data_IF_211386343542
#
_entry.id   IF_211386343542
#
_cell.length_a   1.000
_cell.length_b   1.000
_cell.length_c   1.000
_cell.angle_alpha   90.00
_cell.angle_beta   90.00
_cell.angle_gamma   90.00
#
_symmetry.space_group_name_H-M   'P 1'
#
loop_
_entity.id
_entity.type
_entity.pdbx_description
1 polymer ?
#
# COMPACT_ATOMS: atom_id res chain seq x y z
N UNK A 1 10.25 13.92 21.47
CA UNK A 1 10.61 13.05 21.01
C UNK A 1 9.28 12.92 20.00
N UNK A 2 9.80 11.70 18.83
CA UNK A 2 8.69 11.84 17.83
C UNK A 2 7.35 11.00 18.03
N UNK A 3 6.42 11.29 18.05
CA UNK A 3 5.38 10.82 18.24
C UNK A 3 4.91 10.11 16.94
N UNK A 4 5.35 8.79 17.32
CA UNK A 4 4.30 7.75 16.02
C UNK A 4 3.22 7.32 15.67
N UNK A 5 2.39 7.48 15.37
CA UNK A 5 0.74 7.33 15.52
C UNK A 5 0.67 6.12 14.83
N UNK A 6 -0.61 5.50 15.25
CA UNK A 6 -1.60 4.16 15.12
C UNK A 6 -2.77 4.41 14.47
N UNK A 7 -2.97 5.76 14.46
CA UNK A 7 -4.56 6.31 14.33
C UNK A 7 -4.56 6.56 12.66
N UNK A 8 -5.53 6.29 12.02
CA UNK A 8 -5.51 6.54 10.23
C UNK A 8 -7.16 6.76 10.41
N UNK A 9 -7.62 7.07 9.27
CA UNK A 9 -8.60 7.71 8.26
C UNK A 9 -9.30 7.16 7.37
N UNK A 10 -10.60 6.60 6.76
CA UNK A 10 -11.14 6.39 5.57
C UNK A 10 -11.62 7.35 5.28
N UNK A 11 -11.49 7.74 3.52
CA UNK A 11 -12.09 8.80 2.58
C UNK A 11 -13.27 8.41 1.68
N UNK A 12 -14.23 8.91 2.03
CA UNK A 12 -15.12 8.46 1.02
C UNK A 12 -15.61 10.13 -0.12
N UNK A 13 -14.78 9.73 -0.89
CA UNK A 13 -15.07 10.36 -2.43
C UNK A 13 -16.48 10.82 -2.55
N UNK A 14 -17.43 10.27 -2.46
CA UNK A 14 -19.52 10.26 -2.48
C UNK A 14 -19.50 11.39 -1.98
N UNK A 15 -19.02 11.56 -0.61
CA UNK A 15 -19.59 12.22 0.15
C UNK A 15 -18.80 13.04 0.80
N UNK A 16 -17.44 12.99 0.06
CA UNK A 16 -16.53 14.51 0.52
C UNK A 16 -15.84 14.38 2.46
N UNK A 17 -15.80 13.12 2.66
CA UNK A 17 -15.76 13.19 4.19
C UNK A 17 -14.79 12.15 4.42
N UNK A 18 -14.36 12.54 6.14
CA UNK A 18 -13.24 11.12 6.69
C UNK A 18 -13.88 10.31 7.72
N UNK A 19 -13.90 9.16 7.93
CA UNK A 19 -13.93 8.79 9.05
C UNK A 19 -13.05 7.91 9.57
N UNK A 20 -12.79 8.31 10.89
CA UNK A 20 -11.68 7.79 11.83
C UNK A 20 -11.67 6.20 11.78
N UNK A 21 -10.41 5.31 11.65
CA UNK A 21 -10.56 3.77 11.67
C UNK A 21 -10.38 3.74 13.47
N UNK A 22 -10.47 2.22 13.63
CA UNK A 22 -10.14 1.60 14.93
C UNK A 22 -9.27 1.95 15.29
N UNK A 23 -8.66 2.15 16.18
CA UNK A 23 -7.23 1.91 17.19
C UNK A 23 -7.23 0.61 18.05
N UNK A 24 -8.19 0.25 18.34
CA UNK A 24 -8.41 -1.46 18.76
C UNK A 24 -7.70 -2.12 17.81
N UNK A 25 -6.52 -2.75 18.40
CA UNK A 25 -5.73 -4.24 18.32
C UNK A 25 -4.86 -3.54 16.65
N UNK A 26 -5.42 -2.51 16.60
CA UNK A 26 -4.20 -2.05 15.89
C UNK A 26 -2.94 -1.82 16.24
N UNK A 27 -1.85 -2.23 15.04
CA UNK A 27 -0.35 -1.84 14.90
C UNK A 27 0.10 -0.83 15.94
N UNK A 28 1.26 -1.27 16.34
CA UNK A 28 1.57 0.13 16.98
C UNK A 28 2.20 1.00 15.92
N UNK A 29 2.71 2.63 16.55
CA UNK A 29 2.77 3.50 15.81
C UNK A 29 4.09 3.54 15.64
N UNK A 30 4.07 3.62 14.14
CA UNK A 30 5.12 3.07 13.13
C UNK A 30 5.51 4.18 11.65
N UNK A 31 6.77 3.97 11.28
CA UNK A 31 7.08 4.74 9.57
C UNK A 31 7.42 3.67 9.20
N UNK A 32 7.94 4.29 7.78
CA UNK A 32 8.55 3.90 6.93
C UNK A 32 8.08 1.83 7.18
N UNK A 33 7.05 1.93 7.31
CA UNK A 33 6.06 0.46 7.28
C UNK A 33 5.60 0.61 5.66
N UNK A 34 4.78 -0.73 5.08
CA UNK A 34 4.36 -1.09 4.23
C UNK A 34 2.53 -1.16 4.37
N UNK A 35 2.06 -0.81 3.27
CA UNK A 35 0.89 -0.86 3.37
C UNK A 35 0.38 -1.33 2.12
N UNK A 36 -0.59 -2.46 1.94
CA UNK A 36 -1.16 -3.22 0.39
C UNK A 36 -2.73 -3.50 0.63
N UNK A 37 -3.49 -3.36 -0.33
CA UNK A 37 -4.82 -3.75 -0.50
C UNK A 37 -4.86 -5.09 -1.01
N UNK A 38 -5.68 -6.13 -0.46
CA UNK A 38 -5.59 -7.22 -0.24
C UNK A 38 -7.51 -7.27 -0.70
N UNK A 39 -7.40 -6.50 -1.51
CA UNK A 39 -9.08 -6.49 -2.10
C UNK A 39 -10.27 -6.64 -0.98
N UNK A 40 -10.33 -7.20 -0.03
CA UNK A 40 -11.38 -6.50 0.92
C UNK A 40 -10.46 -6.21 2.41
N UNK A 41 -8.92 -5.70 2.43
CA UNK A 41 -8.31 -5.45 3.90
C UNK A 41 -7.08 -4.65 2.85
N UNK A 42 -6.83 -4.10 4.10
CA UNK A 42 -5.62 -3.45 4.03
C UNK A 42 -4.63 -3.83 5.19
N UNK A 43 -3.46 -4.31 4.63
CA UNK A 43 -2.54 -5.10 5.05
C UNK A 43 -1.18 -4.41 5.59
N UNK A 44 -0.97 -3.76 6.99
CA UNK A 44 0.36 -2.93 7.06
C UNK A 44 1.40 -3.96 8.00
N UNK A 45 2.50 -3.94 7.48
CA UNK A 45 3.63 -4.53 7.81
C UNK A 45 4.93 -3.35 7.80
N UNK A 46 5.64 -4.36 8.96
CA UNK A 46 7.10 -3.52 9.36
C UNK A 46 7.26 -2.36 9.61
N UNK A 47 8.41 -1.72 9.26
CA UNK A 47 8.27 -0.02 10.03
C UNK A 47 9.15 -0.15 11.22
N UNK A 48 9.37 1.05 11.78
CA UNK A 48 10.04 1.35 12.93
C UNK A 48 8.70 2.41 14.07
N UNK A 49 9.88 2.13 15.37
CA UNK A 49 8.91 3.77 15.91
C UNK A 49 10.22 4.42 16.37
N UNK A 50 11.62 3.64 16.36
CA UNK A 50 12.37 4.96 16.47
C UNK A 50 13.64 3.43 15.90
N UNK A 51 14.89 4.64 15.37
CA UNK A 51 16.13 3.71 14.60
C UNK A 51 16.69 2.43 15.44
N UNK A 52 16.40 2.41 16.46
CA UNK A 52 16.58 0.70 17.30
C UNK A 52 14.98 0.35 18.02
N UNK A 53 13.88 0.72 17.07
CA UNK A 53 12.53 0.31 17.24
C UNK A 53 12.08 -0.13 16.30
N UNK A 54 12.47 -1.64 15.73
CA UNK A 54 12.15 -1.85 14.07
C UNK A 54 10.81 -3.02 14.54
N UNK A 55 10.48 -3.09 13.78
CA UNK A 55 8.73 -4.31 13.95
C UNK A 55 8.79 -5.40 12.53
N UNK A 56 8.78 -6.54 13.13
CA UNK A 56 8.29 -7.21 12.47
C UNK A 56 7.01 -8.10 12.23
N UNK A 57 6.14 -6.97 12.86
CA UNK A 57 4.48 -6.98 13.19
C UNK A 57 3.67 -6.16 12.03
N UNK A 58 2.46 -6.90 12.24
CA UNK A 58 1.84 -5.97 11.27
C UNK A 58 0.08 -6.50 11.45
N UNK A 59 -0.23 -5.94 11.06
CA UNK A 59 -2.15 -6.16 11.05
C UNK A 59 -2.81 -6.04 9.71
N UNK A 60 -3.92 -6.67 9.65
CA UNK A 60 -4.59 -6.04 8.69
C UNK A 60 -6.08 -5.50 8.90
N UNK A 61 -6.26 -4.47 8.78
CA UNK A 61 -7.42 -3.53 8.45
C UNK A 61 -8.60 -4.13 7.98
N UNK A 62 -9.72 -4.50 8.33
CA UNK A 62 -10.69 -4.66 7.66
C UNK A 62 -11.82 -3.49 7.57
N UNK A 63 -12.56 -2.83 6.00
CA UNK A 63 -13.11 -1.49 6.48
C UNK A 63 -14.52 -1.76 6.62
N UNK A 64 -15.25 -2.80 6.50
CA UNK A 64 -16.69 -3.26 6.69
C UNK A 64 -16.82 -3.32 8.37
N UNK A 65 -16.14 -3.97 8.71
CA UNK A 65 -16.04 -3.88 10.45
C UNK A 65 -15.36 -2.96 11.06
N UNK A 66 -15.17 -1.96 10.76
CA UNK A 66 -14.14 -0.94 11.18
C UNK A 66 -13.12 -1.64 11.94
N UNK A 67 -12.30 -3.01 11.94
CA UNK A 67 -11.49 -3.72 12.94
C UNK A 67 -10.25 -4.38 12.39
N UNK A 68 -9.06 -4.49 13.61
CA UNK A 68 -7.86 -4.49 13.22
C UNK A 68 -7.93 -6.31 13.63
N UNK A 69 -6.83 -7.06 12.54
CA UNK A 69 -6.15 -8.63 13.09
C UNK A 69 -5.21 -8.52 13.00
N UNK A 70 -4.23 -8.55 14.14
CA UNK A 70 -3.11 -9.06 13.89
C UNK A 70 -2.56 -10.07 12.89
N UNK A 71 -1.04 -9.63 12.11
CA UNK A 71 -0.65 -10.98 11.26
C UNK A 71 0.45 -11.88 12.04
N UNK A 72 0.19 -13.05 11.53
CA UNK A 72 1.18 -13.87 12.32
C UNK A 72 3.03 -13.65 12.20
N UNK A 73 3.54 -13.69 13.13
CA UNK A 73 4.80 -13.36 13.02
C UNK A 73 5.59 -14.98 12.93
N UNK A 74 5.11 -16.05 12.65
CA UNK A 74 5.95 -17.53 12.85
C UNK A 74 6.05 -17.45 11.32
N UNK A 75 7.39 -17.54 11.20
CA UNK A 75 7.94 -17.14 10.24
C UNK A 75 8.25 -16.26 9.25
N UNK A 76 7.72 -15.07 10.18
CA UNK A 76 7.73 -13.74 9.40
C UNK A 76 9.19 -13.00 9.17
N UNK A 77 9.48 -12.47 8.02
CA UNK A 77 10.74 -12.07 7.85
C UNK A 77 11.12 -11.21 9.35
N UNK A 78 12.61 -11.07 9.36
CA UNK A 78 12.94 -10.56 10.58
C UNK A 78 12.68 -8.35 10.70
N UNK A 79 12.25 -8.00 11.73
CA UNK A 79 11.86 -7.13 11.43
C UNK A 79 12.96 -5.74 10.60
N UNK A 80 12.02 -4.66 10.17
CA UNK A 80 12.49 -4.11 8.82
C UNK A 80 12.22 -2.87 9.10
N UNK A 81 12.61 -1.77 8.53
CA UNK A 81 12.32 -0.74 7.42
C UNK A 81 12.25 -0.50 5.85
N UNK A 82 11.60 0.46 5.71
CA UNK A 82 12.47 0.94 4.41
C UNK A 82 12.15 -0.43 3.31
N UNK A 83 11.75 -1.29 3.81
CA UNK A 83 11.39 -2.38 2.72
C UNK A 83 10.48 -2.39 1.52
N UNK A 84 9.91 -2.91 0.59
CA UNK A 84 8.48 -2.78 -0.03
C UNK A 84 7.94 -3.49 0.16
N UNK A 85 6.72 -3.94 -0.37
CA UNK A 85 5.55 -4.53 -0.41
C UNK A 85 5.00 -4.65 -1.58
N UNK A 86 4.59 -6.11 -2.61
CA UNK A 86 3.55 -5.88 -3.19
C UNK A 86 2.49 -6.91 -2.85
N UNK A 87 1.27 -6.53 -3.88
CA UNK A 87 0.40 -7.48 -3.68
C UNK A 87 0.13 -8.17 -4.76
N UNK A 88 0.09 -9.55 -4.84
CA UNK A 88 0.32 -10.31 -6.01
C UNK A 88 -1.45 -10.77 -6.24
N UNK A 89 -2.46 -10.47 -5.96
CA UNK A 89 -4.00 -11.09 -6.03
C UNK A 89 -4.30 -11.90 -4.90
N UNK A 90 -2.99 -12.34 -3.93
CA UNK A 90 -3.44 -13.81 -3.43
C UNK A 90 -2.65 -13.53 -1.97
N UNK A 91 -1.14 -13.09 -2.01
CA UNK A 91 -0.22 -12.93 -1.35
C UNK A 91 0.12 -11.55 -1.15
N UNK A 92 0.90 -11.36 0.07
CA UNK A 92 2.24 -9.74 -0.05
C UNK A 92 3.06 -10.28 -0.18
N UNK A 93 4.18 -10.09 -0.57
CA UNK A 93 5.46 -9.80 -0.98
C UNK A 93 6.34 -9.04 -0.43
N UNK A 94 6.93 -9.07 0.74
CA UNK A 94 7.56 -8.09 1.53
C UNK A 94 9.79 -8.42 0.84
N UNK A 95 10.67 -7.54 0.44
CA UNK A 95 11.91 -7.89 0.23
C UNK A 95 12.65 -6.42 0.49
N UNK A 96 13.65 -6.98 1.02
CA UNK A 96 14.27 -5.77 1.30
C UNK A 96 14.34 -5.08 2.81
N UNK A 97 14.72 -3.98 2.47
CA UNK A 97 14.61 -2.95 3.65
C UNK A 97 16.26 -2.93 4.69
N UNK A 98 16.14 -2.23 5.77
CA UNK A 98 16.72 -2.23 6.51
C UNK A 98 16.69 -2.84 7.90
N UNK A 99 17.69 -3.59 8.34
CA UNK A 99 17.25 -4.45 9.78
C UNK A 99 17.67 -4.09 10.89
N UNK A 100 17.98 -2.41 10.82
CA UNK A 100 18.77 -1.91 11.91
C UNK A 100 20.69 -2.02 11.90
N UNK A 101 20.99 -3.19 11.25
CA UNK A 101 22.51 -2.75 11.32
C UNK A 101 22.83 -2.45 9.37
N UNK A 102 22.11 -2.97 8.34
CA UNK A 102 22.30 -3.03 6.88
C UNK A 102 21.33 -3.20 6.12
N UNK A 103 21.24 -2.48 4.85
CA UNK A 103 20.00 -3.28 3.70
C UNK A 103 20.24 -4.70 3.93
N UNK A 104 19.25 -5.39 3.87
CA UNK A 104 19.15 -6.75 3.83
C UNK A 104 18.43 -7.28 1.77
N UNK A 105 18.40 -8.45 2.04
CA UNK A 105 18.21 -9.09 0.89
C UNK A 105 17.62 -10.33 0.71
N UNK A 106 16.96 -10.38 2.32
CA UNK A 106 15.96 -11.19 2.64
C UNK A 106 14.14 -11.11 2.41
N UNK A 107 13.31 -11.79 2.32
CA UNK A 107 12.03 -11.32 2.00
C UNK A 107 11.26 -12.27 2.58
N UNK A 108 9.39 -11.88 2.53
CA UNK A 108 8.81 -13.21 2.92
C UNK A 108 7.85 -13.07 1.96
N UNK A 109 6.69 -13.93 1.92
CA UNK A 109 5.16 -14.27 1.32
C UNK A 109 4.29 -14.23 2.23
N UNK A 110 3.45 -13.09 2.38
CA UNK A 110 2.36 -13.90 3.06
C UNK A 110 1.24 -13.39 2.91
N UNK A 111 0.32 -14.63 3.24
CA UNK A 111 -0.76 -15.15 2.17
C UNK A 111 -1.57 -15.25 4.08
N UNK A 112 -2.53 -13.81 3.93
CA UNK A 112 -3.74 -13.33 4.84
C UNK A 112 -4.82 -14.07 4.87
N UNK A 113 -4.99 -15.51 3.92
CA UNK A 113 -6.16 -16.16 4.20
C UNK A 113 -5.39 -17.33 5.72
N UNK A 114 -4.14 -17.94 5.42
CA UNK A 114 -3.44 -18.67 6.08
C UNK A 114 -2.90 -18.56 7.32
N UNK A 115 -2.55 -17.02 7.55
CA UNK A 115 -2.18 -16.21 8.51
C UNK A 115 -1.07 -16.99 8.43
N UNK A 116 -0.06 -16.65 7.14
CA UNK A 116 1.33 -17.58 7.36
C UNK A 116 2.49 -16.80 6.41
N UNK A 117 3.31 -16.99 6.56
CA UNK A 117 4.47 -16.52 5.89
C UNK A 117 5.54 -17.69 5.52
N UNK A 118 5.91 -17.80 4.18
CA UNK A 118 7.25 -18.25 3.86
C UNK A 118 8.23 -17.32 3.32
N UNK A 119 9.16 -17.67 3.48
CA UNK A 119 10.38 -17.09 3.02
C UNK A 119 10.84 -17.22 1.51
N UNK A 120 11.33 -15.92 0.68
CA UNK A 120 11.14 -16.00 -0.32
C UNK A 120 13.13 -16.60 -0.19
N UNK A 121 13.62 -17.06 -1.87
CA UNK A 121 15.07 -17.66 -1.43
C UNK A 121 16.00 -16.54 -2.00
N UNK A 122 16.88 -16.26 -1.23
CA UNK A 122 18.30 -15.53 -1.44
C UNK A 122 19.10 -15.79 -2.50
N UNK A 123 19.08 -16.73 -3.42
CA UNK A 123 19.66 -17.62 -4.09
C UNK A 123 19.65 -16.60 -5.33
N UNK A 124 20.37 -15.71 -5.83
CA UNK A 124 20.73 -14.88 -7.32
C UNK A 124 20.04 -13.79 -7.00
N UNK A 125 19.08 -13.52 -5.42
CA UNK A 125 18.50 -12.17 -4.89
C UNK A 125 19.61 -10.55 -5.21
N UNK A 126 18.96 -10.08 -5.52
CA UNK A 126 19.86 -8.55 -5.41
C UNK A 126 20.68 -8.55 -4.04
N UNK A 127 21.62 -7.65 -4.25
CA UNK A 127 22.32 -7.55 -2.69
C UNK A 127 21.11 -6.32 -1.85
N UNK A 128 21.61 -7.20 -0.88
CA UNK A 128 20.76 -6.43 0.24
C UNK A 128 20.61 -4.94 0.24
N UNK A 129 19.29 -4.30 0.36
CA UNK A 129 19.50 -2.75 0.02
C UNK A 129 18.03 -2.04 1.27
N UNK A 130 18.13 -0.71 1.11
CA UNK A 130 16.87 0.01 1.51
C UNK A 130 16.36 0.83 0.17
N UNK A 131 15.19 1.71 0.44
CA UNK A 131 14.88 2.87 -0.44
C UNK A 131 14.75 2.22 -1.92
N UNK A 132 15.11 0.99 -2.06
CA UNK A 132 14.22 1.01 -3.03
C UNK A 132 13.15 0.99 -3.67
N UNK A 133 12.38 0.67 -4.65
CA UNK A 133 11.08 0.59 -5.17
C UNK A 133 11.04 -1.38 -6.12
N UNK A 134 9.70 -1.17 -5.84
CA UNK A 134 9.06 -2.49 -6.52
C UNK A 134 8.04 -2.05 -6.77
N UNK A 135 7.79 -3.05 -7.66
CA UNK A 135 6.42 -3.29 -8.61
C UNK A 135 5.16 -4.54 -9.07
N UNK A 136 4.50 -5.04 -9.14
CA UNK A 136 4.14 -6.52 -9.19
C UNK A 136 3.57 -5.91 -10.54
N UNK A 137 4.19 -6.97 -11.66
CA UNK A 137 4.01 -7.30 -12.88
C UNK A 137 2.70 -8.21 -13.24
N UNK A 138 2.32 -9.12 -12.37
CA UNK A 138 1.06 -9.65 -12.61
C UNK A 138 2.02 -11.30 -12.46
N UNK A 139 3.30 -11.22 -12.65
CA UNK A 139 3.60 -12.53 -12.31
C UNK A 139 4.81 -12.82 -11.69
N UNK A 140 5.75 -11.01 -12.04
CA UNK A 140 6.77 -11.34 -11.17
C UNK A 140 6.52 -9.94 -10.22
N UNK A 141 7.70 -10.23 -9.01
CA UNK A 141 7.98 -8.60 -8.60
C UNK A 141 9.55 -8.23 -8.89
N UNK A 142 9.19 -6.93 -9.46
CA UNK A 142 10.65 -6.31 -10.23
C UNK A 142 10.84 -5.49 -8.53
N UNK A 143 12.15 -5.15 -8.42
CA UNK A 143 12.68 -4.49 -7.46
C UNK A 143 14.04 -3.65 -7.94
N UNK A 144 14.39 -2.24 -7.71
CA UNK A 144 15.22 -1.14 -8.67
C UNK A 144 15.56 -0.67 -7.50
N UNK A 145 17.13 -0.01 -7.99
CA UNK A 145 17.75 1.17 -7.07
C UNK A 145 18.08 1.28 -5.79
N UNK A 146 17.74 2.04 -4.87
CA UNK A 146 17.91 1.30 -3.36
C UNK A 146 19.38 2.46 -2.83
N UNK A 147 19.80 1.79 -1.45
CA UNK A 147 20.81 2.32 -1.03
C UNK A 147 21.40 0.55 -0.54
N UNK A 148 22.90 0.42 -1.00
CA UNK A 148 23.11 -1.28 -0.85
C UNK A 148 23.83 -1.71 0.49
N UNK A 149 24.16 -2.51 0.79
CA UNK A 149 24.51 -3.06 2.39
C UNK A 149 25.99 -2.11 2.77
N UNK A 150 26.39 -1.86 1.40
CA UNK A 150 27.72 -0.68 1.95
C UNK A 150 27.53 0.74 1.61
N UNK A 151 26.25 1.43 1.84
CA UNK A 151 25.65 2.51 1.40
C UNK A 151 25.42 3.00 0.52
N UNK A 152 26.37 2.58 -0.55
CA UNK A 152 25.89 3.14 -2.05
C UNK A 152 25.03 2.82 -2.85
N UNK A 153 24.77 4.22 -3.23
CA UNK A 153 23.61 4.14 -4.14
C UNK A 153 23.74 3.27 -5.37
N UNK A 154 22.42 2.24 -5.78
CA UNK A 154 22.92 1.31 -6.66
C UNK A 154 21.79 1.43 -8.02
N UNK A 155 21.98 1.23 -8.79
CA UNK A 155 21.38 1.14 -10.35
C UNK A 155 20.79 -0.07 -10.53
N UNK A 156 20.99 -1.45 -9.99
CA UNK A 156 20.93 -2.91 -10.14
C UNK A 156 19.55 -3.24 -9.28
N UNK A 157 19.24 -4.62 -10.07
CA UNK A 157 17.41 -4.76 -9.78
C UNK A 157 17.75 -6.38 -9.93
N UNK A 158 16.11 -6.94 -9.80
CA UNK A 158 16.10 -8.05 -10.26
C UNK A 158 14.66 -8.60 -10.02
N UNK A 159 14.00 -9.80 -11.03
CA UNK A 159 12.80 -10.06 -10.82
C UNK A 159 12.80 -11.29 -10.20
N UNK A 160 11.97 -11.28 -9.36
CA UNK A 160 11.44 -12.27 -8.40
C UNK A 160 10.10 -12.91 -9.08
N UNK A 161 10.28 -14.39 -9.34
CA UNK A 161 8.97 -15.41 -9.75
C UNK A 161 8.91 -15.51 -8.75
N UNK A 162 7.35 -15.60 -8.38
CA UNK A 162 6.30 -16.15 -7.48
C UNK A 162 6.21 -17.86 -7.45
N UNK A 163 6.25 -18.35 -8.97
CA UNK A 163 5.82 -19.53 -8.97
C UNK A 163 6.71 -20.38 -9.13
N UNK A 164 8.26 -20.43 -9.21
CA UNK A 164 9.79 -20.61 -9.14
C UNK A 164 10.02 -19.95 -7.90
N UNK A 165 10.16 -19.23 -7.33
CA UNK A 165 10.70 -19.02 -6.29
C UNK A 165 11.99 -18.62 -6.70
N UNK A 166 12.20 -17.88 -7.62
CA UNK A 166 13.85 -17.65 -7.95
C UNK A 166 13.74 -16.19 -8.51
N UNK A 167 15.12 -15.55 -8.59
CA UNK A 167 15.33 -14.32 -8.82
C UNK A 167 16.15 -14.54 -10.23
N UNK A 168 16.29 -13.30 -10.82
CA UNK A 168 16.91 -13.01 -12.32
C UNK A 168 17.03 -11.55 -12.24
N UNK A 169 18.55 -11.07 -12.13
CA UNK A 169 19.22 -10.29 -12.49
C UNK A 169 18.51 -9.06 -13.60
N UNK A 170 18.15 -7.75 -13.21
CA UNK A 170 17.92 -6.83 -14.67
C UNK A 170 18.39 -6.77 -15.25
N UNK A 171 18.76 -6.31 -16.39
CA UNK A 171 19.77 -5.81 -17.45
C UNK A 171 20.61 -4.45 -16.58
N UNK A 172 22.02 -4.18 -16.97
CA UNK A 172 22.54 -2.98 -16.54
C UNK A 172 22.89 -2.41 -17.69
N UNK A 173 22.75 -2.62 -19.25
CA UNK A 173 22.85 -2.11 -19.71
C UNK A 173 22.01 -0.82 -20.25
N UNK A 174 22.19 0.32 -20.29
CA UNK A 174 21.40 1.64 -20.73
C UNK A 174 20.39 2.10 -19.16
N UNK A 175 21.03 1.62 -18.26
CA UNK A 175 20.07 1.79 -16.83
C UNK A 175 20.14 3.49 -16.45
N UNK A 176 19.18 3.30 -16.19
CA UNK A 176 19.32 5.12 -15.07
C UNK A 176 20.67 5.12 -14.17
N UNK A 177 20.97 6.09 -14.00
CA UNK A 177 21.95 6.28 -13.13
C UNK A 177 21.34 6.28 -11.62
N UNK A 178 22.09 5.39 -10.36
CA UNK A 178 22.16 5.03 -9.12
C UNK A 178 21.15 6.05 -8.40
N UNK A 179 20.25 5.65 -7.57
CA UNK A 179 19.63 6.64 -7.24
C UNK A 179 18.71 5.69 -6.52
N UNK A 180 18.12 6.69 -4.97
CA UNK A 180 17.03 6.39 -4.08
C UNK A 180 16.24 7.38 -4.00
N UNK A 181 15.28 6.92 -3.36
CA UNK A 181 14.00 8.28 -3.23
C UNK A 181 13.42 8.67 -4.09
N UNK A 182 13.28 8.11 -4.85
CA UNK A 182 13.02 8.12 -6.67
C UNK A 182 11.29 7.09 -6.69
N UNK A 183 10.70 7.47 -7.34
CA UNK A 183 9.51 6.83 -7.75
C UNK A 183 9.31 5.21 -8.91
N UNK A 184 8.64 5.07 -8.68
CA UNK A 184 8.27 3.48 -9.68
C UNK A 184 6.95 3.14 -9.76
N UNK A 185 6.13 2.98 -11.55
CA UNK A 185 5.24 2.42 -11.68
C UNK A 185 5.17 1.66 -12.93
N UNK A 186 3.93 0.73 -12.58
CA UNK A 186 3.74 -0.53 -13.74
C UNK A 186 3.03 0.29 -14.50
N UNK A 187 3.21 0.35 -15.86
CA UNK A 187 2.44 0.09 -17.02
C UNK A 187 1.48 -0.83 -17.63
N UNK A 188 1.56 -1.87 -17.08
CA UNK A 188 1.08 -3.41 -17.56
C UNK A 188 2.52 -3.73 -18.69
N UNK A 189 3.04 -2.94 -19.42
CA UNK A 189 4.29 -4.04 -19.85
C UNK A 189 5.82 -2.91 -19.40
N UNK A 190 5.67 -2.36 -18.83
CA UNK A 190 6.89 -2.06 -18.31
C UNK A 190 7.26 -0.88 -17.36
N UNK A 191 8.32 -1.44 -16.31
CA UNK A 191 8.25 -0.13 -14.94
C UNK A 191 8.92 0.74 -15.75
N UNK A 192 8.37 1.80 -15.05
CA UNK A 192 8.70 3.22 -15.06
C UNK A 192 9.58 3.68 -14.08
N UNK A 193 10.89 3.92 -13.49
CA UNK A 193 11.37 4.66 -12.59
C UNK A 193 11.58 6.08 -12.96
N UNK A 194 11.69 6.94 -12.10
CA UNK A 194 11.78 8.42 -12.52
C UNK A 194 12.07 9.52 -10.98
N UNK A 195 12.80 10.42 -11.25
CA UNK A 195 13.66 10.99 -10.22
C UNK A 195 14.74 10.48 -9.14
N UNK A 196 14.13 11.15 -7.75
CA UNK A 196 15.17 10.47 -6.51
C UNK A 196 16.68 11.36 -6.32
N UNK A 197 17.00 10.74 -5.25
CA UNK A 197 18.23 11.36 -5.50
C UNK A 197 19.37 10.59 -5.40
N UNK A 198 20.62 11.08 -5.35
CA UNK A 198 21.96 10.58 -5.35
C UNK A 198 23.44 11.18 -5.08
N UNK A 199 23.32 11.75 -4.37
CA UNK A 199 24.60 12.86 -3.59
C UNK A 199 26.45 12.49 -4.06
N UNK A 200 26.16 11.67 -5.24
CA UNK A 200 27.38 11.16 -5.57
C UNK A 200 27.84 12.03 -7.11
N UNK A 201 26.70 12.04 -7.41
CA UNK A 201 26.43 12.64 -9.04
C UNK A 201 25.45 14.31 -9.04
N UNK A 202 25.48 14.73 -7.95
CA UNK A 202 24.61 15.83 -7.78
C UNK A 202 23.23 16.33 -7.30
N UNK A 203 23.21 15.49 -6.37
CA UNK A 203 21.61 15.22 -5.94
C UNK A 203 20.12 14.91 -6.24
N UNK A 204 19.37 15.74 -6.41
CA UNK A 204 18.25 15.94 -7.15
C UNK A 204 18.22 15.61 -8.49
N UNK A 205 17.61 14.34 -8.58
CA UNK A 205 17.63 13.98 -10.28
C UNK A 205 16.24 14.08 -11.00
N UNK A 206 16.25 14.60 -12.05
CA UNK A 206 14.71 14.62 -13.10
C UNK A 206 15.00 13.51 -14.22
N UNK A 207 16.13 12.50 -14.19
CA UNK A 207 15.97 11.65 -15.15
C UNK A 207 15.21 10.14 -14.83
N UNK A 208 14.82 9.49 -15.48
CA UNK A 208 14.37 7.98 -15.38
C UNK A 208 14.45 6.92 -17.04
N UNK A 209 13.89 6.25 -16.45
CA UNK A 209 14.09 4.82 -17.12
C UNK A 209 12.68 4.23 -17.60
N UNK A 210 12.77 3.46 -18.31
CA UNK A 210 11.42 2.35 -18.70
C UNK A 210 12.15 0.70 -18.86
N UNK A 211 11.65 0.12 -17.79
CA UNK A 211 12.45 -1.54 -18.11
C UNK A 211 11.61 -1.95 -18.44
N UNK A 212 11.64 -2.89 -19.43
CA UNK A 212 10.91 -3.92 -20.08
C UNK A 212 11.65 -5.25 -19.88
N UNK A 213 10.74 -5.99 -18.76
CA UNK A 213 10.98 -7.43 -18.59
C UNK A 213 11.31 -8.41 -19.89
N UNK A 214 10.15 -8.03 -20.58
CA UNK A 214 10.30 -9.42 -21.52
C UNK A 214 11.03 -9.13 -22.57
N UNK A 215 11.89 -7.87 -22.65
CA UNK A 215 13.11 -7.66 -23.75
C UNK A 215 14.52 -7.96 -22.63
N UNK A 216 14.22 -7.77 -21.47
CA UNK A 216 15.25 -7.46 -20.32
C UNK A 216 16.40 -5.71 -20.90
N UNK A 217 15.44 -4.95 -20.98
CA UNK A 217 16.44 -3.57 -21.69
C UNK A 217 15.47 -2.55 -20.94
N UNK A 218 16.44 -1.45 -20.90
CA UNK A 218 16.46 -0.51 -20.53
C UNK A 218 15.97 0.66 -21.41
N UNK A 219 15.18 1.76 -21.75
CA UNK A 219 14.72 2.83 -22.09
C UNK A 219 15.03 4.19 -21.60
N UNK A 220 15.76 5.22 -21.51
CA UNK A 220 15.66 6.72 -21.02
C UNK A 220 14.25 6.86 -21.41
N UNK A 221 13.75 7.82 -20.39
CA UNK A 221 12.40 8.63 -20.61
C UNK A 221 12.72 10.36 -21.22
N UNK A 222 11.66 10.61 -21.47
CA UNK A 222 12.35 11.68 -22.38
C UNK A 222 12.31 12.81 -21.45
N UNK A 223 13.69 14.06 -21.63
CA UNK A 223 13.65 15.31 -21.39
C UNK A 223 12.66 16.63 -21.29
N UNK A 224 12.06 16.14 -22.62
CA UNK A 224 10.84 17.35 -23.52
C UNK A 224 9.84 17.84 -22.05
N UNK A 225 9.72 18.83 -21.50
CA UNK A 225 9.20 19.38 -21.06
C UNK A 225 9.73 18.72 -19.17
N UNK A 226 10.32 18.03 -19.07
CA UNK A 226 10.56 17.36 -17.68
C UNK A 226 10.49 17.88 -16.50
N UNK A 227 9.51 17.80 -15.47
CA UNK A 227 9.65 18.63 -13.92
C UNK A 227 11.20 18.66 -13.51
N UNK A 228 11.06 19.70 -12.82
CA UNK A 228 12.20 19.66 -11.90
C UNK A 228 12.46 18.77 -11.26
N UNK A 229 13.82 18.86 -11.12
CA UNK A 229 14.74 17.60 -9.90
C UNK A 229 14.07 17.43 -8.71
N UNK A 230 13.85 16.31 -8.42
CA UNK A 230 13.50 15.68 -6.84
C UNK A 230 13.52 14.46 -6.59
N UNK A 231 13.33 14.56 -5.13
CA UNK A 231 13.01 13.13 -4.03
C UNK A 231 11.73 13.08 -3.50
N UNK A 232 11.27 11.78 -2.82
CA UNK A 232 9.91 11.73 -1.66
C UNK A 232 9.05 12.25 -2.95
N UNK A 233 8.65 12.39 -3.71
CA UNK A 233 7.92 12.59 -4.52
C UNK A 233 6.58 11.35 -4.62
N UNK A 234 5.89 11.59 -4.74
CA UNK A 234 4.35 10.93 -4.97
C UNK A 234 4.64 10.86 -6.57
N UNK A 235 4.17 9.01 -6.96
CA UNK A 235 3.32 9.11 -8.82
C UNK A 235 2.28 8.29 -8.67
N UNK A 236 1.85 8.25 -9.87
CA UNK A 236 0.57 7.30 -9.89
C UNK A 236 0.70 6.80 -11.37
N UNK A 237 -0.32 5.81 -12.15
CA UNK A 237 -0.27 5.18 -13.30
C UNK A 237 -1.75 5.39 -13.66
N UNK A 238 -2.03 6.23 -14.07
CA UNK A 238 -3.50 6.68 -14.50
C UNK A 238 -3.96 5.06 -15.50
N UNK A 239 -3.20 4.44 -16.14
CA UNK A 239 -3.64 3.76 -17.28
C UNK A 239 -2.81 3.94 -18.52
N UNK A 240 -2.33 5.42 -18.67
CA UNK A 240 -2.12 6.13 -20.00
C UNK A 240 -0.72 6.97 -19.60
N UNK A 241 -0.98 7.28 -18.31
CA UNK A 241 0.01 8.19 -18.00
C UNK A 241 0.15 8.38 -16.53
N UNK A 242 2.12 8.40 -16.44
CA UNK A 242 2.46 8.38 -15.32
C UNK A 242 2.26 9.79 -14.55
N UNK A 243 1.83 10.06 -13.46
CA UNK A 243 1.66 11.70 -12.39
C UNK A 243 2.50 11.41 -11.61
N UNK A 244 3.53 12.77 -11.67
CA UNK A 244 4.09 12.94 -10.61
C UNK A 244 3.93 14.38 -9.63
N UNK A 245 4.17 14.54 -8.45
CA UNK A 245 3.71 15.67 -7.72
C UNK A 245 4.26 15.38 -6.51
N UNK A 246 4.85 16.76 -6.21
CA UNK A 246 5.56 17.43 -5.15
C UNK A 246 6.81 16.69 -4.53
N UNK A 247 6.99 16.53 -3.31
CA UNK A 247 8.68 15.81 -3.09
C UNK A 247 9.64 17.25 -2.77
N UNK A 248 10.66 16.68 -2.52
CA UNK A 248 11.59 17.70 -2.08
C UNK A 248 13.08 17.75 -3.57
N UNK A 249 13.14 19.34 -3.74
CA UNK A 249 14.27 19.91 -4.84
C UNK A 249 15.03 20.95 -4.58
N UNK A 250 15.03 21.60 -5.48
CA UNK A 250 16.48 22.75 -5.13
C UNK A 250 15.35 24.10 -4.71
N UNK A 251 15.43 25.00 -4.39
CA UNK A 251 15.59 25.08 -2.94
C UNK A 251 14.80 24.81 -1.65
N UNK A 252 13.93 23.46 -2.38
CA UNK A 252 13.40 22.62 -1.27
C UNK A 252 11.86 21.83 -1.23
N UNK A 253 11.08 22.30 -0.51
CA UNK A 253 9.74 21.12 -0.74
C UNK A 253 9.00 21.72 -2.00
N UNK A 254 8.62 21.17 -3.11
CA UNK A 254 7.73 21.45 -4.47
C UNK A 254 6.36 20.97 -4.32
N UNK A 255 6.28 22.29 -4.88
CA UNK A 255 4.19 22.16 -5.36
C UNK A 255 3.81 22.15 -6.45
N UNK A 256 4.83 21.61 -7.25
CA UNK A 256 4.79 21.44 -8.65
C UNK A 256 4.92 20.18 -9.50
N UNK A 257 4.17 19.37 -10.40
CA UNK A 257 4.50 18.50 -10.85
C UNK A 257 4.31 17.92 -12.30
N UNK A 258 3.88 16.95 -12.62
CA UNK A 258 4.08 16.49 -14.02
C UNK A 258 3.50 15.19 -14.73
N UNK A 259 3.03 15.25 -15.80
CA UNK A 259 2.66 14.32 -17.03
C UNK A 259 3.40 13.48 -17.47
N UNK A 260 3.71 12.12 -17.77
CA UNK A 260 4.52 11.30 -18.68
C UNK A 260 3.67 10.43 -18.98
N UNK A 261 3.61 10.40 -20.55
CA UNK A 261 3.41 9.57 -21.49
C UNK A 261 4.13 8.48 -22.06
N UNK A 262 4.08 7.48 -21.35
CA UNK A 262 5.09 6.05 -22.10
C UNK A 262 4.74 6.15 -23.47
N UNK A 263 5.33 6.44 -24.33
CA UNK A 263 5.34 6.19 -25.40
C UNK A 263 6.03 4.66 -26.34
N UNK A 264 4.52 4.09 -26.93
CA UNK A 264 5.00 2.89 -27.56
C UNK A 264 4.69 1.48 -26.98
N UNK A 265 4.24 1.75 -25.95
CA UNK A 265 3.11 0.41 -25.13
C UNK A 265 2.37 0.48 -26.51
N UNK A 266 1.56 -0.87 -26.48
CA UNK A 266 0.42 -1.04 -26.85
C UNK A 266 -0.99 -0.31 -25.94
N UNK A 267 -1.76 0.74 -27.12
CA UNK A 267 -2.68 1.50 -25.71
C UNK A 267 -3.24 -0.26 -25.60
N UNK A 268 -3.47 -0.13 -23.86
CA UNK A 268 -4.47 -0.99 -23.63
C UNK A 268 -5.85 -1.00 -23.49
N UNK A 269 -6.13 -2.23 -24.72
CA UNK A 269 -7.59 -2.20 -24.87
C UNK A 269 -8.79 -2.32 -23.75
N UNK A 270 -8.85 -0.99 -23.69
CA UNK A 270 -10.01 -0.87 -22.21
C UNK A 270 -10.44 -2.10 -21.88
N UNK A 271 -10.45 -3.05 -21.30
CA UNK A 271 -11.04 -4.35 -20.61
C UNK A 271 -12.54 -3.07 -20.75
N UNK A 272 -13.66 -3.85 -21.20
CA UNK A 272 -15.06 -3.86 -21.20
C UNK A 272 -15.36 -3.73 -20.23
N UNK A 273 -15.34 -2.78 -19.20
CA UNK A 273 -15.86 -2.50 -18.06
C UNK A 273 -17.00 -3.12 -18.16
N UNK A 274 -17.23 -4.43 -17.41
CA UNK A 274 -18.88 -4.91 -17.08
C UNK A 274 -20.00 -3.37 -16.90
N UNK A 275 -20.87 -3.57 -17.77
CA UNK A 275 -21.81 -3.00 -18.00
C UNK A 275 -22.58 -3.24 -16.52
N UNK A 276 -22.52 -2.38 -15.35
CA UNK A 276 -23.17 -3.01 -14.74
C UNK A 276 -24.72 -3.60 -14.86
N UNK A 277 -24.74 -5.05 -14.75
CA UNK A 277 -26.25 -5.57 -14.85
C UNK A 277 -27.51 -4.83 -14.24
N UNK A 278 -28.38 -4.33 -15.35
CA UNK A 278 -29.07 -3.60 -14.60
C UNK A 278 -29.98 -4.35 -13.49
N UNK A 279 -29.93 -4.26 -12.11
CA UNK A 279 -30.51 -4.24 -11.12
C UNK A 279 -32.05 -4.15 -11.23
N UNK A 280 -32.37 -5.12 -11.24
CA UNK A 280 -34.06 -5.03 -11.30
C UNK A 280 -34.66 -4.83 -10.50
N UNK A 281 -35.37 -3.48 -10.90
CA UNK A 281 -36.22 -2.32 -9.93
C UNK A 281 -37.18 -3.16 -8.76
N UNK A 282 -37.13 -3.24 -7.81
CA UNK A 282 -38.14 -4.01 -7.54
C UNK A 282 -38.97 -4.04 -7.69
N UNK A 283 -39.92 -5.19 -8.42
CA UNK A 283 -41.53 -4.75 -8.37
C UNK A 283 -42.55 -4.29 -7.34
N UNK A 284 -43.06 -2.92 -7.19
CA UNK A 284 -43.18 -1.99 -5.83
C UNK A 284 -44.90 -3.39 -5.38
N UNK A 285 -44.19 -3.98 -4.03
CA UNK A 285 -45.11 -4.73 -3.38
C UNK A 285 -46.81 -4.07 -2.93
N UNK A 286 -47.74 -4.66 -3.44
CA UNK A 286 -48.83 -3.93 -3.33
C UNK A 286 -48.77 -3.50 -1.64
N UNK A 287 -49.38 -2.25 -1.68
CA UNK A 287 -49.47 -2.03 -0.25
C UNK A 287 -50.75 -2.39 0.30
N UNK A 288 -50.75 -3.38 1.82
CA UNK A 288 -51.80 -4.13 2.31
C UNK A 288 -52.66 -2.58 2.58
N UNK A 289 -53.81 -2.76 2.12
CA UNK A 289 -54.94 -2.05 2.83
C UNK A 289 -55.02 -2.27 3.95
N UNK A 290 -55.15 -1.01 4.95
CA UNK A 290 -54.83 -1.38 6.33
C UNK A 290 -56.44 -1.73 7.04
N UNK A 291 -56.38 -2.59 7.67
CA UNK A 291 -57.11 -3.23 8.67
C UNK A 291 -57.66 -2.39 9.28
N UNK A 292 -58.97 -2.34 9.48
CA UNK A 292 -59.71 -1.23 10.75
C UNK A 292 -59.01 -1.70 11.85
N UNK A 293 -58.30 -0.56 12.73
CA UNK A 293 -57.98 -0.55 14.33
C UNK A 293 -59.64 -0.61 15.17
N UNK A 294 -59.73 -1.72 16.68
CA UNK A 294 -60.76 -2.23 16.69
C UNK A 294 -61.18 -0.48 18.05
N UNK A 295 -61.92 -0.38 18.16
CA UNK A 295 -62.00 0.76 19.12
C UNK A 295 -61.72 0.14 20.26
N UNK A 296 -60.80 1.04 21.46
CA UNK A 296 -60.73 0.79 23.10
C UNK A 296 -61.75 1.17 23.54
N UNK A 297 -62.41 -0.54 24.16
CA UNK A 297 -63.42 -0.22 25.13
C UNK A 297 -62.60 0.55 26.47
N UNK A 298 -63.74 1.76 27.08
CA UNK A 298 -63.15 2.28 28.10
C UNK A 298 -63.02 0.81 29.37
N UNK A 299 -61.83 1.22 30.28
CA UNK A 299 -60.97 0.55 31.15
C UNK A 299 -61.94 1.63 32.84
N UNK A 300 -62.99 0.82 33.52
CA UNK A 300 -63.22 1.19 34.83
C UNK A 300 -61.92 1.54 35.55
N UNK A 301 -62.11 2.62 36.22
CA UNK A 301 -60.99 3.30 37.48
C UNK A 301 -61.33 2.23 38.22
N UNK A 302 -60.24 2.45 39.07
CA UNK A 302 -59.63 1.59 40.26
C UNK A 302 -59.92 2.36 41.66
N UNK A 303 -60.82 2.24 42.39
CA UNK A 303 -60.97 2.86 43.68
C UNK A 303 -59.23 2.84 44.69
N UNK A 304 -59.33 4.01 45.19
CA UNK A 304 -57.95 4.45 46.06
C UNK A 304 -58.24 3.13 47.34
N UNK A 305 -57.36 2.37 47.01
CA UNK A 305 -56.85 1.09 48.60
C UNK A 305 -55.80 2.42 49.76
N UNK A 306 -56.39 2.44 50.67
CA UNK A 306 -55.43 2.67 51.96
C UNK A 306 -54.00 1.82 51.83
N UNK A 307 -53.28 2.81 52.22
CA UNK A 307 -51.67 2.75 52.68
C UNK A 307 -51.76 1.96 53.63
N UNK A 308 -50.62 0.68 54.14
CA UNK A 308 -50.44 0.03 55.20
C UNK A 308 -49.31 0.81 56.27
N UNK A 309 -49.44 1.43 57.41
CA UNK A 309 -48.40 1.78 58.44
C UNK A 309 -46.97 0.54 58.26
N UNK A 310 -45.68 1.66 58.28
CA UNK A 310 -44.64 0.74 58.69
C UNK A 310 -44.58 0.42 60.34
N UNK A 311 -43.89 -0.68 60.97
CA UNK A 311 -43.77 -0.72 62.02
C UNK A 311 -42.54 -0.33 62.83
N UNK A 312 -42.59 -0.10 64.07
CA UNK A 312 -41.70 0.60 65.03
C UNK A 312 -40.54 0.18 64.67
N UNK A 313 -39.53 0.81 64.65
CA UNK A 313 -37.66 -0.34 64.90
C UNK A 313 -37.38 -0.08 66.26
N UNK A 314 -36.51 -1.35 66.79
CA UNK A 314 -36.31 -1.33 68.19
C UNK A 314 -34.70 -0.75 68.39
#
# INVERSE_FOLDING_TARGET
>A
MDTYFNTGGRYNPGTDSWTATSINNAPEGRSSHTAVWAGSEMIVWGGSATIFSLFNTGGKYNPNTDSWTATSITNAPAARFAHTAVWTGSEMIVWGGNDGNSGVNTGGRYNPITDGWIATTTVNAPDGRDGHKAVWTGSEMIVWGGIDFNGFFSNTGGRYNLGTDSWTATSNSNVPDPRTAHTAVWTGSEMIVWAGFNGFIGGFLNTGGRYNPGMDSWTSTSMTNVPDSRSLHTAVWTGSQMIVWGGDGQPGALNTGGSYCAQGGPTPTPTPTASPTPTSTPTPTATATPTATPTPTARATPTPGSRPTPPPRP
#
